data_IF_094845446442
#
_entry.id   IF_094845446442
#
_cell.length_a   1.000
_cell.length_b   1.000
_cell.length_c   1.000
_cell.angle_alpha   90.00
_cell.angle_beta   90.00
_cell.angle_gamma   90.00
#
_symmetry.space_group_name_H-M   'P 1'
#
loop_
_entity.id
_entity.type
_entity.pdbx_description
1 polymer ?
#
# COMPACT_ATOMS: atom_id res chain seq x y z
N UNK A 1 5.63 10.04 10.11
CA UNK A 1 5.70 9.26 8.92
C UNK A 1 6.27 9.96 7.42
N UNK A 2 7.57 9.37 6.97
CA UNK A 2 8.32 9.94 6.03
C UNK A 2 7.27 10.08 5.07
N UNK A 3 6.95 11.49 4.12
CA UNK A 3 5.50 11.80 3.53
C UNK A 3 6.60 11.94 2.37
N UNK A 4 7.49 11.09 1.51
CA UNK A 4 8.60 11.35 0.32
C UNK A 4 7.63 11.47 -0.36
N UNK A 5 7.98 12.90 -1.12
CA UNK A 5 6.98 12.69 -2.95
C UNK A 5 7.27 11.96 -3.65
N UNK A 6 8.52 11.48 -3.58
CA UNK A 6 9.28 10.65 -5.07
C UNK A 6 9.60 11.42 -6.20
N UNK A 7 9.23 12.60 -6.33
CA UNK A 7 9.42 13.34 -7.63
C UNK A 7 8.10 13.06 -8.60
N UNK A 8 7.02 12.63 -7.83
CA UNK A 8 5.88 12.23 -8.79
C UNK A 8 4.81 12.98 -8.09
N UNK A 9 3.22 12.77 -9.25
CA UNK A 9 2.36 13.91 -8.75
C UNK A 9 1.34 12.57 -7.51
N UNK A 10 0.56 13.77 -6.67
CA UNK A 10 -0.07 12.84 -5.75
C UNK A 10 -0.81 12.11 -6.21
N UNK A 11 -1.24 11.84 -7.31
CA UNK A 11 -2.23 10.93 -7.94
C UNK A 11 -1.72 9.69 -8.29
N UNK A 12 -0.41 10.08 -9.25
CA UNK A 12 0.33 9.09 -9.31
C UNK A 12 0.60 8.21 -8.46
N UNK A 13 1.47 8.70 -7.38
CA UNK A 13 1.75 8.17 -6.06
C UNK A 13 0.43 7.00 -6.02
N UNK A 14 -0.71 7.61 -5.54
CA UNK A 14 -1.56 6.84 -4.79
C UNK A 14 -1.88 5.54 -5.95
N UNK A 15 -2.33 5.71 -7.17
CA UNK A 15 -1.98 4.67 -8.43
C UNK A 15 -0.93 3.69 -8.21
N UNK A 16 0.36 4.23 -7.99
CA UNK A 16 1.53 3.51 -7.70
C UNK A 16 1.36 2.55 -6.52
N UNK A 17 1.41 3.40 -5.90
CA UNK A 17 1.25 2.31 -4.54
C UNK A 17 0.07 1.47 -4.49
N UNK A 18 -1.07 1.54 -4.97
CA UNK A 18 -2.01 0.79 -4.92
C UNK A 18 -1.73 -0.43 -5.61
N UNK A 19 -1.11 -0.34 -7.27
CA UNK A 19 -0.42 -1.36 -7.84
C UNK A 19 0.57 -2.19 -7.29
N UNK A 20 1.40 -1.39 -6.69
CA UNK A 20 2.79 -2.20 -5.56
C UNK A 20 1.96 -3.19 -4.59
N UNK A 21 1.06 -2.90 -3.69
CA UNK A 21 0.34 -3.24 -2.95
C UNK A 21 -0.45 -4.82 -3.56
N UNK A 22 -1.02 -4.77 -4.47
CA UNK A 22 -1.65 -5.21 -5.26
C UNK A 22 -1.14 -6.47 -5.67
N UNK A 23 0.22 -6.12 -6.17
CA UNK A 23 1.56 -7.28 -6.50
C UNK A 23 1.77 -7.77 -5.01
N UNK A 24 2.20 -6.98 -4.13
CA UNK A 24 2.91 -7.58 -3.01
C UNK A 24 2.30 -8.73 -2.40
N UNK A 25 0.61 -8.20 -2.39
CA UNK A 25 -0.23 -9.60 -1.81
C UNK A 25 -0.14 -10.34 -2.87
N UNK A 26 -0.57 -10.32 -4.03
CA UNK A 26 -0.56 -11.64 -5.05
C UNK A 26 1.19 -12.29 -4.79
N UNK A 27 2.08 -11.55 -4.97
CA UNK A 27 3.49 -12.84 -4.79
C UNK A 27 3.97 -12.42 -3.46
N UNK A 28 3.94 -12.29 -2.68
CA UNK A 28 4.23 -12.05 -1.19
C UNK A 28 5.13 -11.49 -1.05
N UNK A 29 5.91 -11.29 -2.25
CA UNK A 29 7.44 -10.54 -2.21
C UNK A 29 7.76 -10.05 -3.43
N UNK A 30 7.79 -8.34 -3.51
CA UNK A 30 8.31 -7.53 -4.55
C UNK A 30 10.07 -7.31 -4.52
N UNK A 31 10.46 -6.89 -6.02
CA UNK A 31 11.69 -5.45 -5.37
C UNK A 31 11.31 -4.62 -6.11
N UNK A 32 11.82 -3.59 -5.32
CA UNK A 32 11.78 -2.07 -5.58
C UNK A 32 12.98 -1.34 -4.93
N UNK A 33 12.65 -0.16 -5.23
CA UNK A 33 13.62 0.85 -3.95
C UNK A 33 13.66 0.77 -2.85
N UNK A 34 14.24 1.21 -2.60
CA UNK A 34 14.74 1.57 -0.82
C UNK A 34 13.79 2.47 -0.61
N UNK A 35 13.43 3.64 -1.09
CA UNK A 35 12.66 4.88 -0.95
C UNK A 35 11.13 4.50 -1.04
N UNK A 36 10.99 3.88 -2.02
CA UNK A 36 9.56 2.93 -1.76
C UNK A 36 9.29 2.01 -1.13
N UNK A 37 10.25 0.76 -0.93
CA UNK A 37 9.60 -0.14 0.17
C UNK A 37 9.27 0.55 1.48
N UNK A 38 10.38 1.41 2.14
CA UNK A 38 9.92 2.31 3.24
C UNK A 38 8.72 3.02 3.16
N UNK A 39 7.89 3.52 2.12
CA UNK A 39 7.48 4.46 2.13
C UNK A 39 5.90 3.53 2.21
N UNK A 40 5.93 1.73 1.52
CA UNK A 40 5.28 1.03 1.51
C UNK A 40 4.57 0.02 2.31
N UNK A 41 5.59 -0.15 3.43
CA UNK A 41 5.64 -1.02 4.46
C UNK A 41 4.66 -0.62 5.39
N UNK A 42 4.52 0.97 5.88
CA UNK A 42 3.23 1.12 6.84
C UNK A 42 1.88 1.54 6.21
N UNK A 43 1.85 0.98 4.78
CA UNK A 43 0.53 1.25 4.06
C UNK A 43 0.32 0.17 4.13
N UNK A 44 0.95 -1.49 3.70
CA UNK A 44 1.22 -2.51 3.74
C UNK A 44 0.35 -3.00 5.65
N UNK A 45 1.09 -2.88 6.59
CA UNK A 45 0.83 -3.04 8.02
C UNK A 45 -0.82 -2.50 8.29
N UNK A 46 -1.00 -1.22 7.21
CA UNK A 46 -2.20 -1.16 7.80
C UNK A 46 -3.14 -1.44 7.20
N UNK A 47 -3.31 -2.13 5.83
CA UNK A 47 -4.06 -2.82 5.44
C UNK A 47 -4.31 -4.09 5.63
N UNK A 48 -3.19 -4.65 6.37
CA UNK A 48 -3.57 -5.96 7.01
C UNK A 48 -4.30 -5.91 8.09
N UNK A 49 -3.95 -4.70 8.70
CA UNK A 49 -4.25 -4.20 10.14
C UNK A 49 -5.65 -4.28 10.21
N UNK A 50 -6.44 -3.67 9.17
CA UNK A 50 -7.96 -3.56 8.99
C UNK A 50 -8.70 -4.86 8.52
N UNK A 51 -7.86 -5.37 7.14
CA UNK A 51 -8.05 -6.88 6.46
C UNK A 51 -8.57 -8.04 7.62
N UNK A 52 -7.75 -7.93 8.88
CA UNK A 52 -8.00 -9.20 9.91
C UNK A 52 -9.35 -9.05 10.36
N UNK A 53 -9.80 -7.56 10.62
CA UNK A 53 -11.48 -7.46 11.11
C UNK A 53 -12.01 -8.03 9.85
N UNK A 54 -13.36 -8.62 10.05
CA UNK A 54 -14.18 -9.84 9.45
C UNK A 54 -15.64 -9.05 9.04
N UNK A 55 -15.10 -7.65 9.49
CA UNK A 55 -16.48 -7.09 9.38
C UNK A 55 -16.94 -6.46 7.60
N UNK A 56 -18.03 -6.11 7.29
CA UNK A 56 -18.56 -5.29 5.55
C UNK A 56 -17.87 -4.27 5.76
N UNK A 57 -17.58 -3.24 6.92
CA UNK A 57 -17.13 -2.02 6.78
C UNK A 57 -15.60 -2.14 6.64
N UNK A 58 -14.72 -3.01 7.38
CA UNK A 58 -12.98 -3.25 7.50
C UNK A 58 -13.17 -3.97 5.32
N UNK A 59 -13.46 -4.49 5.24
CA UNK A 59 -13.68 -5.00 3.55
C UNK A 59 -14.31 -3.98 2.42
N UNK A 60 -14.88 -2.78 2.41
CA UNK A 60 -15.34 -1.76 2.17
C UNK A 60 -14.10 -1.00 1.98
N UNK A 61 -13.53 -0.81 3.11
CA UNK A 61 -12.38 0.22 3.22
C UNK A 61 -11.37 -0.27 2.63
N UNK A 62 -10.76 -1.19 2.48
CA UNK A 62 -9.67 -2.29 1.59
C UNK A 62 -10.18 -2.42 -0.02
N UNK A 63 -11.19 -1.76 -0.30
CA UNK A 63 -11.56 -2.40 -1.73
C UNK A 63 -11.48 -0.51 -2.34
N UNK A 64 -11.58 -0.14 -1.25
CA UNK A 64 -11.48 2.32 -1.65
C UNK A 64 -10.58 2.40 -1.86
#
# INVERSE_FOLDING_TARGET
MPNRKLNISSSHRKAMFSNMLTDFFRHERIETTLAKAKELRPLAEKLITTARNSDLASRRKVLR
#
